data_IF_929028954292
#
_entry.id   IF_929028954292
#
_cell.length_a   1.000
_cell.length_b   1.000
_cell.length_c   1.000
_cell.angle_alpha   90.00
_cell.angle_beta   90.00
_cell.angle_gamma   90.00
#
_symmetry.space_group_name_H-M   'P 1'
#
loop_
_entity.id
_entity.type
_entity.pdbx_description
1 polymer ?
#
# COMPACT_ATOMS: atom_id res chain seq x y z
N UNK A 1 -26.22 43.47 22.74
CA UNK A 1 -25.74 42.87 23.57
C UNK A 1 -25.78 41.36 23.26
N UNK A 2 -26.50 40.92 22.40
CA UNK A 2 -26.46 39.17 22.49
C UNK A 2 -26.00 38.67 21.27
N UNK A 3 -26.03 39.83 19.78
CA UNK A 3 -25.75 39.08 18.46
C UNK A 3 -24.06 39.17 18.48
N UNK A 4 -23.16 39.75 19.30
CA UNK A 4 -21.69 39.68 18.93
C UNK A 4 -21.14 38.38 19.48
N UNK A 5 -21.99 38.03 20.49
CA UNK A 5 -21.61 36.39 21.27
C UNK A 5 -21.94 35.37 20.33
N UNK A 6 -23.06 35.19 19.66
CA UNK A 6 -22.65 34.14 18.48
C UNK A 6 -22.30 34.58 17.44
N UNK A 7 -21.38 35.70 16.73
CA UNK A 7 -21.05 35.74 15.44
C UNK A 7 -19.15 35.16 15.77
N UNK A 8 -19.43 35.34 17.21
CA UNK A 8 -18.00 34.86 17.66
C UNK A 8 -18.08 33.07 17.35
N UNK A 9 -19.12 32.71 18.21
CA UNK A 9 -18.69 31.30 17.77
C UNK A 9 -19.21 30.86 16.57
N UNK A 10 -20.02 31.30 15.31
CA UNK A 10 -19.60 31.06 13.82
C UNK A 10 -18.58 31.23 13.47
N UNK A 11 -17.57 32.70 14.25
CA UNK A 11 -16.16 33.04 13.67
C UNK A 11 -14.98 31.61 14.24
N UNK A 12 -15.38 30.96 15.57
CA UNK A 12 -14.91 29.89 16.06
C UNK A 12 -14.93 28.77 15.14
N UNK A 13 -15.89 28.47 15.08
CA UNK A 13 -16.43 26.95 14.25
C UNK A 13 -15.94 26.84 12.59
N UNK A 14 -15.79 28.15 11.71
CA UNK A 14 -14.94 28.45 10.75
C UNK A 14 -13.73 28.08 10.67
N UNK A 15 -12.88 28.35 11.44
CA UNK A 15 -11.31 28.16 11.88
C UNK A 15 -10.98 26.60 11.80
N UNK A 16 -11.40 25.79 12.59
CA UNK A 16 -11.25 24.78 12.44
C UNK A 16 -11.61 23.70 11.27
N UNK A 17 -11.95 24.29 9.73
CA UNK A 17 -12.18 23.67 8.43
C UNK A 17 -10.76 23.76 8.11
N UNK A 18 -10.47 24.57 7.89
CA UNK A 18 -9.03 25.31 7.27
C UNK A 18 -7.62 24.32 8.02
N UNK A 19 -7.75 23.88 9.61
CA UNK A 19 -7.04 23.11 10.11
C UNK A 19 -6.81 21.84 9.37
N UNK A 20 -7.60 20.91 9.04
CA UNK A 20 -7.45 19.64 8.65
C UNK A 20 -7.16 20.03 7.51
N UNK A 21 -7.20 20.88 6.05
CA UNK A 21 -7.00 21.34 5.08
C UNK A 21 -5.66 21.13 4.57
N UNK A 22 -5.19 22.21 5.69
CA UNK A 22 -3.95 22.81 6.03
C UNK A 22 -2.73 21.60 5.84
N UNK A 23 -3.00 20.74 7.35
CA UNK A 23 -2.23 19.61 7.38
C UNK A 23 -2.10 18.88 6.74
N UNK A 24 -3.20 18.54 6.25
CA UNK A 24 -2.83 17.10 4.84
C UNK A 24 -2.20 17.91 3.40
N UNK A 25 -2.37 19.61 3.27
CA UNK A 25 -0.87 19.97 2.66
C UNK A 25 0.66 19.39 3.18
N UNK A 26 0.37 20.15 3.82
CA UNK A 26 1.92 20.10 4.45
C UNK A 26 2.28 18.48 4.93
N UNK A 27 1.42 17.63 5.39
CA UNK A 27 1.97 16.30 4.85
C UNK A 27 2.29 15.84 4.14
N UNK A 28 1.65 15.33 2.63
CA UNK A 28 1.71 15.11 1.29
C UNK A 28 3.47 16.16 1.20
N UNK A 29 3.55 17.86 0.98
CA UNK A 29 4.90 18.38 0.50
C UNK A 29 6.12 17.84 1.29
N UNK A 30 5.84 17.47 2.82
CA UNK A 30 6.96 16.73 3.53
C UNK A 30 7.44 15.23 3.15
N UNK A 31 6.33 14.38 3.08
CA UNK A 31 6.64 13.50 1.88
C UNK A 31 7.34 13.70 1.04
N UNK A 32 6.66 14.15 -0.15
CA UNK A 32 6.87 14.25 -1.54
C UNK A 32 8.78 15.05 -1.46
N UNK A 33 9.09 15.71 -0.73
CA UNK A 33 10.38 16.53 -0.21
C UNK A 33 11.37 15.28 0.08
N UNK A 34 11.15 13.92 1.04
CA UNK A 34 11.69 12.90 1.53
C UNK A 34 11.52 11.74 -0.02
N UNK A 35 10.61 11.51 -0.06
CA UNK A 35 10.18 10.42 -1.00
C UNK A 35 10.93 10.63 -2.24
N UNK A 36 11.15 11.78 -3.04
CA UNK A 36 11.90 12.21 -4.27
C UNK A 36 11.01 12.65 -4.92
N UNK A 37 10.74 13.89 -6.13
CA UNK A 37 9.82 14.18 -6.86
C UNK A 37 9.48 13.15 -7.82
N UNK A 38 11.01 12.77 -8.30
CA UNK A 38 10.60 11.86 -9.34
C UNK A 38 9.43 10.15 -8.81
N UNK A 39 10.13 10.22 -7.56
CA UNK A 39 9.20 8.78 -7.03
C UNK A 39 7.66 8.89 -6.82
N UNK A 40 7.79 10.29 -6.19
CA UNK A 40 6.16 10.96 -6.10
C UNK A 40 5.32 11.53 -7.12
N UNK A 41 5.41 11.58 -8.44
CA UNK A 41 4.80 11.89 -9.53
C UNK A 41 4.94 10.02 -10.22
N UNK A 42 5.87 9.16 -10.16
CA UNK A 42 5.95 7.77 -10.20
C UNK A 42 4.58 6.87 -9.59
N UNK A 43 4.27 7.41 -7.96
CA UNK A 43 2.99 6.83 -7.31
C UNK A 43 2.08 7.69 -7.76
N UNK A 44 1.77 8.94 -7.95
CA UNK A 44 1.06 9.61 -8.85
C UNK A 44 0.47 8.97 -10.00
N UNK A 45 0.83 8.59 -10.81
CA UNK A 45 0.74 8.23 -12.44
C UNK A 45 0.40 7.21 -12.17
N UNK A 46 0.56 6.20 -11.61
CA UNK A 46 0.28 4.84 -10.89
C UNK A 46 -1.15 5.01 -10.00
N UNK A 47 -1.79 5.47 -8.92
CA UNK A 47 -2.83 6.19 -8.68
C UNK A 47 -4.12 6.45 -9.98
N UNK A 48 -3.31 7.34 -10.60
CA UNK A 48 -4.26 7.68 -11.42
C UNK A 48 -4.76 6.83 -12.73
N UNK A 49 -3.95 5.74 -13.00
CA UNK A 49 -4.06 4.77 -14.20
C UNK A 49 -4.38 3.78 -13.47
N UNK A 50 -5.08 3.25 -11.60
CA UNK A 50 -5.40 2.59 -11.54
C UNK A 50 -7.28 3.05 -11.09
N UNK A 51 -7.37 4.90 -10.81
CA UNK A 51 -8.82 5.33 -10.76
C UNK A 51 -9.35 5.43 -11.98
N UNK A 52 -8.52 5.11 -12.94
CA UNK A 52 -9.09 5.32 -14.28
C UNK A 52 -9.69 3.78 -14.78
N UNK A 53 -9.13 2.79 -13.80
CA UNK A 53 -9.57 1.49 -14.27
C UNK A 53 -10.49 0.71 -13.71
N UNK A 54 -10.53 1.67 -11.93
CA UNK A 54 -12.09 1.58 -11.73
C UNK A 54 -13.22 2.24 -12.22
N UNK A 55 -12.81 3.23 -12.77
CA UNK A 55 -13.82 4.01 -13.22
C UNK A 55 -14.44 3.30 -14.57
N UNK A 56 -13.48 2.71 -15.22
CA UNK A 56 -14.03 1.78 -16.66
C UNK A 56 -14.99 0.22 -15.69
N UNK A 57 -14.52 -0.33 -14.55
CA UNK A 57 -15.10 -1.52 -14.45
C UNK A 57 -16.55 -1.33 -13.92
N UNK A 58 -16.62 -0.17 -12.49
CA UNK A 58 -17.40 -0.16 -11.75
C UNK A 58 -18.12 1.13 -11.81
N UNK A 59 -18.11 2.64 -12.29
CA UNK A 59 -18.59 3.52 -12.24
C UNK A 59 -17.75 4.71 -12.49
N UNK A 60 -18.19 5.84 -13.76
CA UNK A 60 -17.78 7.09 -13.93
C UNK A 60 -17.58 8.19 -12.74
N UNK A 61 -18.39 7.72 -11.95
CA UNK A 61 -18.06 8.41 -10.47
C UNK A 61 -17.23 7.58 -9.50
N UNK A 62 -15.63 8.05 -9.13
CA UNK A 62 -14.69 7.91 -8.57
C UNK A 62 -15.26 7.61 -7.42
N UNK A 63 -16.16 7.93 -6.70
CA UNK A 63 -16.61 7.71 -5.09
C UNK A 63 -17.09 6.48 -5.34
N UNK A 64 -18.11 6.40 -6.06
CA UNK A 64 -19.01 5.12 -6.27
C UNK A 64 -17.91 3.49 -6.75
N UNK A 65 -16.74 3.92 -7.80
CA UNK A 65 -15.88 3.23 -8.00
C UNK A 65 -15.51 2.56 -7.05
N UNK A 66 -14.50 3.49 -6.27
CA UNK A 66 -13.67 3.16 -4.91
C UNK A 66 -14.72 2.49 -3.90
N UNK A 67 -16.01 2.94 -3.38
CA UNK A 67 -16.77 1.77 -2.62
C UNK A 67 -16.92 0.56 -3.04
N UNK A 68 -17.36 0.34 -4.52
CA UNK A 68 -17.63 -0.65 -4.81
C UNK A 68 -16.44 -1.68 -4.74
N UNK A 69 -15.22 -1.08 -5.04
CA UNK A 69 -13.82 -1.88 -5.10
C UNK A 69 -13.60 -2.40 -3.80
N UNK A 70 -14.08 -1.56 -2.53
CA UNK A 70 -13.35 -1.80 -1.09
C UNK A 70 -14.55 -2.70 -0.65
N UNK A 71 -15.85 -2.69 -0.77
CA UNK A 71 -16.56 -3.87 -0.44
C UNK A 71 -16.52 -5.05 -0.84
N UNK A 72 -15.98 -5.21 -2.31
CA UNK A 72 -15.08 -6.39 -2.71
C UNK A 72 -14.22 -6.81 -2.18
N UNK A 73 -13.17 -6.10 -1.72
CA UNK A 73 -12.16 -6.63 -0.69
C UNK A 73 -12.54 -7.33 0.45
N UNK A 74 -13.49 -6.53 1.19
CA UNK A 74 -14.22 -6.45 2.42
C UNK A 74 -14.86 -7.88 2.93
N UNK A 75 -15.33 -8.19 1.38
CA UNK A 75 -15.81 -9.70 1.39
C UNK A 75 -15.06 -10.85 0.88
N UNK A 76 -13.54 -10.04 0.95
CA UNK A 76 -12.36 -11.45 0.90
C UNK A 76 -12.32 -11.62 -0.61
N UNK A 77 -13.18 -10.71 -1.83
CA UNK A 77 -13.18 -11.02 -3.61
C UNK A 77 -11.65 -10.37 -3.20
N UNK A 78 -11.36 -10.69 -4.20
CA UNK A 78 -9.81 -10.06 -5.49
C UNK A 78 -9.94 -9.55 -7.27
N UNK A 79 -10.71 -8.81 -6.65
CA UNK A 79 -11.40 -8.16 -8.41
C UNK A 79 -10.40 -7.88 -9.00
N UNK A 80 -10.22 -8.65 -9.95
CA UNK A 80 -8.99 -7.49 -11.39
C UNK A 80 -8.80 -6.73 -11.82
N UNK A 81 -8.24 -5.36 -11.59
CA UNK A 81 -8.65 -3.92 -11.91
C UNK A 81 -7.82 -3.99 -13.35
N UNK A 82 -6.74 -4.79 -13.42
CA UNK A 82 -5.77 -4.63 -14.95
C UNK A 82 -6.04 -5.97 -14.98
N UNK A 83 -6.99 -6.44 -16.01
CA UNK A 83 -7.66 -7.48 -16.20
C UNK A 83 -6.34 -8.15 -17.65
N UNK A 84 -5.46 -7.21 -18.09
CA UNK A 84 -4.31 -7.69 -18.81
C UNK A 84 -2.91 -7.86 -18.45
N UNK A 85 -2.06 -9.22 -18.82
CA UNK A 85 -1.12 -9.80 -17.90
C UNK A 85 0.01 -8.75 -18.42
N UNK A 86 -0.24 -8.03 -19.38
CA UNK A 86 0.64 -6.86 -19.98
C UNK A 86 0.46 -5.43 -19.34
N UNK A 87 -0.46 -5.12 -18.70
CA UNK A 87 -0.41 -4.36 -18.15
C UNK A 87 -0.01 -4.40 -16.28
N UNK A 88 -0.17 -6.11 -16.07
CA UNK A 88 0.64 -5.65 -14.13
C UNK A 88 2.37 -5.92 -14.94
N UNK A 89 2.55 -6.36 -15.99
CA UNK A 89 4.06 -6.24 -16.47
C UNK A 89 4.60 -5.37 -16.68
N UNK A 90 3.84 -4.12 -17.41
CA UNK A 90 3.92 -2.79 -17.49
C UNK A 90 4.12 -2.39 -16.21
N UNK A 91 3.17 -2.42 -15.22
CA UNK A 91 3.69 -1.54 -14.08
C UNK A 91 4.50 -1.99 -13.22
N UNK A 92 5.02 -3.17 -12.98
CA UNK A 92 6.05 -4.13 -12.67
C UNK A 92 7.65 -3.32 -12.88
N UNK A 93 7.33 -3.55 -14.56
CA UNK A 93 8.31 -2.89 -15.46
C UNK A 93 8.87 -1.11 -14.81
N UNK A 94 7.36 -0.56 -14.79
CA UNK A 94 7.61 1.08 -14.47
C UNK A 94 8.41 1.02 -13.39
N UNK A 95 7.67 0.31 -12.07
CA UNK A 95 8.10 0.67 -10.79
C UNK A 95 9.90 0.09 -10.57
N UNK A 96 10.11 -0.79 -11.21
CA UNK A 96 11.46 -0.84 -11.40
C UNK A 96 12.67 -0.11 -11.97
N UNK A 97 12.11 -0.03 -13.44
CA UNK A 97 12.75 1.42 -14.17
C UNK A 97 13.01 2.62 -12.99
N UNK A 98 11.88 3.09 -12.73
CA UNK A 98 11.68 4.37 -11.74
C UNK A 98 12.66 4.02 -10.54
N UNK A 99 12.88 2.56 -10.18
CA UNK A 99 13.54 2.19 -8.97
C UNK A 99 12.88 2.25 -7.23
N UNK A 100 11.69 2.95 -7.47
CA UNK A 100 10.23 2.98 -6.59
C UNK A 100 9.79 1.99 -6.48
N UNK A 101 10.33 0.43 -6.78
CA UNK A 101 9.88 -0.68 -6.30
C UNK A 101 10.58 -0.62 -4.72
N UNK A 102 11.69 -0.68 -5.03
CA UNK A 102 12.68 -0.86 -4.10
C UNK A 102 13.06 -0.07 -3.11
N UNK A 103 12.13 1.19 -2.83
CA UNK A 103 11.78 2.38 -1.98
C UNK A 103 10.50 1.64 -1.02
N UNK A 104 9.81 0.75 -1.97
CA UNK A 104 8.39 0.69 -0.78
C UNK A 104 8.33 -1.15 -0.50
N UNK A 105 9.22 -1.69 -1.54
CA UNK A 105 8.75 -3.18 -0.99
C UNK A 105 10.52 -3.85 -1.01
N UNK A 106 10.51 -4.81 -0.11
CA UNK A 106 11.43 -6.15 -0.03
C UNK A 106 11.45 -7.47 -0.34
N UNK A 107 12.09 -7.74 -1.34
CA UNK A 107 12.16 -9.21 -2.01
C UNK A 107 12.84 -9.94 -1.40
N UNK A 108 12.83 -11.32 -0.93
CA UNK A 108 13.78 -12.35 0.01
C UNK A 108 14.88 -12.13 -0.80
N UNK A 109 16.10 -12.33 -0.55
CA UNK A 109 17.67 -12.27 -1.45
C UNK A 109 17.94 -14.01 -1.12
N UNK A 110 17.03 -14.74 -0.31
CA UNK A 110 17.43 -15.95 -0.08
C UNK A 110 16.51 -17.14 0.20
N UNK A 111 15.95 -18.09 -0.77
CA UNK A 111 14.96 -19.37 -0.27
C UNK A 111 15.33 -20.90 -0.40
N UNK A 112 15.15 -21.13 1.04
CA UNK A 112 15.05 -22.31 0.98
C UNK A 112 14.14 -23.24 2.01
N UNK A 113 15.19 -24.72 1.69
CA UNK A 113 13.55 -25.70 2.66
C UNK A 113 14.21 -26.04 3.63
N UNK A 114 13.97 -25.94 4.63
CA UNK A 114 14.39 -26.82 5.93
C UNK A 114 13.34 -27.39 6.74
N UNK A 115 13.14 -29.29 6.20
CA UNK A 115 12.60 -29.69 6.61
C UNK A 115 11.24 -29.58 5.51
N UNK A 116 10.35 -29.42 6.31
CA UNK A 116 8.98 -29.17 5.83
C UNK A 116 9.15 -27.12 6.16
N UNK A 117 9.80 -26.56 6.65
CA UNK A 117 9.50 -25.30 5.99
C UNK A 117 9.91 -24.30 5.18
N UNK A 118 9.16 -23.69 4.67
CA UNK A 118 10.40 -22.90 3.39
C UNK A 118 10.45 -21.53 4.32
N UNK A 119 11.69 -21.24 4.16
CA UNK A 119 12.82 -20.43 4.65
C UNK A 119 12.92 -19.36 3.85
N UNK A 120 12.63 -18.14 3.85
CA UNK A 120 13.42 -16.43 3.56
C UNK A 120 13.53 -15.73 3.81
N UNK A 121 14.63 -15.31 3.82
CA UNK A 121 15.79 -14.15 4.12
C UNK A 121 15.41 -13.24 3.26
N UNK A 122 15.85 -11.96 4.27
CA UNK A 122 15.52 -10.21 3.92
C UNK A 122 16.83 -10.40 4.05
N UNK A 123 16.97 -8.73 2.69
CA UNK A 123 18.36 -7.91 3.33
C UNK A 123 17.80 -6.78 3.43
N UNK A 124 17.46 -5.71 4.32
CA UNK A 124 17.47 -4.22 4.43
C UNK A 124 18.37 -3.81 3.65
N UNK A 125 18.44 -2.36 3.37
CA UNK A 125 19.29 -1.32 3.15
C UNK A 125 20.20 -1.00 3.74
N UNK A 126 20.04 -1.10 5.52
CA UNK A 126 21.19 -0.96 6.73
C UNK A 126 21.34 -1.73 6.77
N UNK A 127 21.63 -3.54 6.10
CA UNK A 127 22.50 -4.36 6.16
C UNK A 127 21.55 -5.42 7.43
N UNK A 128 20.03 -4.92 8.24
CA UNK A 128 19.84 -5.86 8.75
C UNK A 128 19.08 -7.36 8.04
N UNK A 129 19.06 -8.34 8.59
CA UNK A 129 18.51 -9.62 8.40
C UNK A 129 17.07 -9.98 8.95
N UNK A 130 15.90 -9.94 8.65
CA UNK A 130 14.85 -10.68 8.64
C UNK A 130 14.56 -12.08 8.02
N UNK A 131 14.59 -13.17 9.16
CA UNK A 131 14.22 -14.78 8.19
C UNK A 131 12.70 -14.79 8.87
N UNK A 132 12.18 -14.90 8.13
CA UNK A 132 10.79 -15.79 8.13
C UNK A 132 10.95 -17.42 8.04
N UNK A 133 9.95 -18.28 8.66
CA UNK A 133 9.28 -19.37 8.05
C UNK A 133 8.09 -19.63 8.20
N UNK A 134 7.76 -20.54 7.56
CA UNK A 134 6.34 -20.96 7.30
C UNK A 134 6.42 -22.17 7.20
N UNK A 135 5.83 -22.94 7.79
CA UNK A 135 5.40 -24.58 7.06
C UNK A 135 4.44 -24.66 6.07
N UNK A 136 4.65 -25.43 5.39
CA UNK A 136 4.21 -25.65 4.15
C UNK A 136 3.28 -27.05 4.73
N UNK A 137 1.48 -26.86 4.10
CA UNK A 137 1.14 -27.70 4.29
C UNK A 137 0.97 -28.51 2.45
N UNK A 138 1.15 -30.13 2.07
CA UNK A 138 0.91 -30.31 1.29
C UNK A 138 2.14 -29.98 -0.27
N UNK A 139 1.68 -30.21 -0.97
CA UNK A 139 2.56 -30.15 -2.40
C UNK A 139 2.56 -28.71 -2.81
N UNK A 140 2.64 -27.63 -1.57
CA UNK A 140 2.64 -26.63 -2.08
C UNK A 140 4.33 -25.94 -2.38
N UNK A 141 4.06 -25.21 -3.42
CA UNK A 141 5.27 -24.74 -3.42
C UNK A 141 6.01 -23.65 -2.79
N UNK A 142 7.38 -23.68 -2.39
CA UNK A 142 7.92 -22.95 -1.69
C UNK A 142 8.06 -21.59 -1.93
N UNK A 143 7.26 -20.08 -1.65
CA UNK A 143 7.35 -18.87 -2.59
C UNK A 143 7.20 -17.98 -1.41
N UNK A 144 8.10 -16.88 -1.04
CA UNK A 144 8.21 -16.11 -0.46
C UNK A 144 7.65 -14.52 -0.55
N UNK A 145 6.75 -14.28 0.41
CA UNK A 145 6.28 -13.14 -0.06
C UNK A 145 7.20 -11.44 0.04
N UNK A 146 6.67 -11.05 -0.41
CA UNK A 146 7.14 -9.56 -0.65
C UNK A 146 7.05 -8.48 0.97
N UNK A 147 7.72 -8.39 1.18
CA UNK A 147 7.62 -7.35 2.77
C UNK A 147 7.48 -6.11 2.18
N UNK A 148 7.27 -5.00 3.77
CA UNK A 148 7.28 -4.13 3.30
C UNK A 148 8.63 -3.58 3.37
N UNK A 149 9.39 -2.57 2.33
CA UNK A 149 11.07 -1.62 2.88
C UNK A 149 11.19 -1.07 3.93
N UNK A 150 10.93 -1.12 5.34
CA UNK A 150 10.95 -0.12 6.26
C UNK A 150 11.67 0.82 6.18
N UNK A 151 12.73 0.22 5.66
CA UNK A 151 14.11 1.05 5.48
C UNK A 151 14.23 1.82 4.57
N UNK A 152 13.26 1.74 3.40
CA UNK A 152 13.60 2.65 1.85
C UNK A 152 12.57 4.48 2.43
N UNK A 153 12.87 4.75 1.34
CA UNK A 153 12.55 6.31 1.32
C UNK A 153 11.10 6.22 1.53
N UNK A 154 10.31 5.52 1.17
CA UNK A 154 8.62 5.49 1.18
C UNK A 154 8.19 5.62 2.79
N UNK A 155 8.87 4.69 3.29
CA UNK A 155 8.55 4.81 4.60
C UNK A 155 9.17 6.20 5.55
N UNK A 156 10.53 6.21 5.39
CA UNK A 156 11.06 7.48 5.64
C UNK A 156 10.24 8.79 5.22
N UNK A 157 9.77 8.64 4.63
CA UNK A 157 8.41 9.88 3.55
C UNK A 157 7.43 9.69 4.65
N UNK A 158 6.49 8.66 4.86
CA UNK A 158 5.62 8.30 5.89
C UNK A 158 5.81 8.40 7.16
N UNK A 159 6.86 8.03 7.79
CA UNK A 159 7.51 8.79 8.69
C UNK A 159 7.16 9.83 9.34
N UNK A 160 7.82 11.20 8.13
CA UNK A 160 7.88 12.56 8.57
C UNK A 160 6.58 13.04 7.99
N UNK A 161 5.71 12.25 7.57
CA UNK A 161 4.54 12.58 7.01
C UNK A 161 3.11 12.69 8.11
N UNK A 162 3.61 11.53 8.53
CA UNK A 162 2.45 10.83 10.07
C UNK A 162 2.77 11.93 11.30
N UNK A 163 3.58 13.16 11.58
CA UNK A 163 3.59 14.11 11.88
C UNK A 163 2.98 15.27 11.96
N UNK A 164 2.00 14.89 10.74
CA UNK A 164 1.22 15.93 10.10
C UNK A 164 -0.35 15.54 9.50
N UNK A 165 0.13 14.23 9.51
CA UNK A 165 -1.33 13.48 9.21
C UNK A 165 -1.95 12.29 9.85
N UNK A 166 -2.75 12.55 10.45
CA UNK A 166 -3.16 11.37 11.64
C UNK A 166 -3.32 10.29 11.15
N UNK A 167 -4.04 9.98 9.71
CA UNK A 167 -4.36 8.26 8.51
C UNK A 167 -3.02 7.70 8.37
N UNK A 168 -1.42 8.52 8.20
CA UNK A 168 -0.32 8.15 7.76
C UNK A 168 -0.02 7.81 8.72
N UNK A 169 0.12 8.24 9.93
CA UNK A 169 0.14 7.99 11.64
C UNK A 169 -0.17 6.17 12.15
N UNK A 170 -1.96 6.44 11.76
CA UNK A 170 -2.11 4.62 12.25
C UNK A 170 -2.10 4.15 11.56
N UNK A 171 -1.91 4.22 10.17
CA UNK A 171 -1.07 3.19 8.68
C UNK A 171 0.02 2.95 9.30
N UNK A 172 0.96 3.54 9.60
CA UNK A 172 2.74 3.27 10.15
C UNK A 172 2.32 2.48 11.51
N UNK A 173 1.70 2.59 12.35
CA UNK A 173 1.38 1.57 13.55
C UNK A 173 0.54 0.29 13.53
N UNK A 174 0.21 0.14 12.30
CA UNK A 174 -0.48 -0.94 11.68
C UNK A 174 0.46 -1.92 11.45
N UNK A 175 1.18 -1.00 10.06
CA UNK A 175 2.17 -1.42 9.54
C UNK A 175 3.77 -2.42 10.31
N UNK A 176 3.56 -1.59 11.80
CA UNK A 176 4.71 -1.83 12.43
C UNK A 176 4.25 -2.88 13.33
N UNK A 177 3.37 -3.20 14.01
CA UNK A 177 2.68 -4.24 14.74
C UNK A 177 2.64 -5.33 13.72
N UNK A 178 2.00 -5.31 12.54
CA UNK A 178 1.25 -6.71 11.99
C UNK A 178 2.55 -6.87 11.04
N UNK A 179 3.33 -6.35 10.70
CA UNK A 179 4.18 -6.57 9.66
C UNK A 179 3.43 -6.44 8.07
N UNK A 180 2.28 -6.92 8.01
CA UNK A 180 2.13 -7.47 6.49
C UNK A 180 0.33 -7.16 7.21
N UNK A 181 -0.24 -5.88 6.91
CA UNK A 181 -1.89 -5.43 7.12
C UNK A 181 -2.34 -6.35 5.49
N UNK A 182 -3.45 -7.39 6.41
CA UNK A 182 -3.97 -8.54 5.13
C UNK A 182 -5.45 -6.81 3.99
N UNK A 183 -5.20 -7.68 2.97
CA UNK A 183 -5.94 -6.44 1.98
C UNK A 183 -7.65 -6.17 2.75
N UNK A 184 -8.27 -7.39 3.66
CA UNK A 184 -9.47 -6.82 3.41
C UNK A 184 -9.36 -6.23 4.88
N UNK A 185 -8.54 -6.31 5.96
CA UNK A 185 -8.47 -5.46 7.27
C UNK A 185 -7.88 -4.30 6.77
N UNK A 186 -7.46 -3.76 5.76
CA UNK A 186 -6.79 -2.46 5.26
C UNK A 186 -8.30 -2.19 4.68
N UNK A 187 -8.45 -2.30 3.93
CA UNK A 187 -10.11 -1.83 3.20
C UNK A 187 -11.47 -1.47 4.38
N UNK A 188 -11.41 -2.52 5.46
CA UNK A 188 -12.24 -2.66 6.02
C UNK A 188 -11.73 -0.99 7.55
N UNK A 189 -10.55 -0.74 7.28
CA UNK A 189 -9.75 0.22 8.26
C UNK A 189 -10.49 1.64 7.15
N UNK A 190 -10.25 1.51 6.08
CA UNK A 190 -10.73 2.78 4.83
C UNK A 190 -11.94 2.59 4.50
N UNK A 191 -12.85 2.18 5.62
CA UNK A 191 -14.27 2.20 5.26
C UNK A 191 -14.90 3.14 4.19
N UNK A 192 -15.42 1.85 3.43
CA UNK A 192 -16.18 1.51 2.00
C UNK A 192 -17.52 3.01 2.39
N UNK A 193 -17.71 3.33 3.52
CA UNK A 193 -18.97 4.55 3.51
C UNK A 193 -18.01 5.66 3.50
N UNK A 194 -16.85 6.11 4.47
CA UNK A 194 -16.35 7.16 3.98
C UNK A 194 -15.57 7.87 2.73
N UNK A 195 -16.48 8.56 2.46
CA UNK A 195 -15.79 9.11 0.76
C UNK A 195 -14.69 10.17 0.82
N UNK A 196 -14.07 10.52 2.12
CA UNK A 196 -13.47 11.65 2.21
C UNK A 196 -12.02 10.65 2.04
N UNK A 197 -11.97 9.94 1.76
CA UNK A 197 -10.85 8.69 1.89
C UNK A 197 -10.34 8.76 -0.20
N UNK A 198 -11.70 8.71 -0.44
CA UNK A 198 -11.31 8.61 -1.86
C UNK A 198 -10.77 9.79 -2.52
N UNK A 199 -10.12 11.00 -1.59
CA UNK A 199 -9.68 11.74 -2.15
C UNK A 199 -8.77 12.72 -1.82
N UNK A 200 -8.06 11.51 -0.72
CA UNK A 200 -6.99 11.88 0.65
C UNK A 200 -5.56 11.45 -0.33
N UNK A 201 -4.71 12.07 -0.60
CA UNK A 201 -3.60 12.02 -1.03
C UNK A 201 -2.50 9.96 -1.00
N UNK A 202 -2.60 9.98 0.75
CA UNK A 202 -2.17 8.52 1.17
C UNK A 202 -3.31 7.51 1.29
N UNK A 203 -3.98 7.56 1.45
CA UNK A 203 -5.48 6.41 1.36
C UNK A 203 -5.33 6.23 0.12
N UNK A 204 -5.58 7.04 -1.22
CA UNK A 204 -4.93 6.37 -2.90
C UNK A 204 -4.24 5.51 -2.69
N UNK A 205 -2.65 5.75 -1.96
CA UNK A 205 -1.68 5.14 -2.48
C UNK A 205 -1.98 4.05 -1.44
N UNK A 206 -2.13 3.49 -0.56
CA UNK A 206 -2.31 2.58 0.43
C UNK A 206 -3.44 1.94 0.10
N UNK A 207 -4.11 2.11 -0.26
CA UNK A 207 -5.66 1.17 -1.30
C UNK A 207 -4.50 0.83 -2.81
N UNK A 208 -4.07 1.60 -3.69
CA UNK A 208 -2.80 1.26 -4.47
C UNK A 208 -2.16 0.03 -4.29
N UNK A 209 -1.16 0.61 -3.15
CA UNK A 209 -0.12 -0.61 -3.11
C UNK A 209 -0.68 -1.38 -1.79
N UNK A 210 -1.33 -1.66 -0.59
CA UNK A 210 -1.41 -2.38 0.01
C UNK A 210 -2.73 -3.00 -0.66
N UNK A 211 -3.27 -2.85 -1.16
CA UNK A 211 -4.63 -3.76 -1.52
C UNK A 211 -4.24 -4.63 -2.92
N UNK A 212 -3.70 -3.65 -3.45
CA UNK A 212 -4.08 -3.66 -5.28
C UNK A 212 -2.43 -4.36 -5.54
N UNK A 213 -1.97 -3.57 -5.61
CA UNK A 213 -0.12 -4.38 -6.02
C UNK A 213 0.23 -5.81 -5.22
N UNK A 214 0.24 -5.26 -4.06
CA UNK A 214 0.59 -6.24 -2.93
C UNK A 214 -0.23 -8.02 -3.23
N UNK A 215 -1.85 -7.76 -3.14
CA UNK A 215 -3.13 -8.72 -3.44
C UNK A 215 -2.67 -9.24 -4.80
N UNK A 216 -2.17 -8.73 -5.59
CA UNK A 216 -3.04 -9.15 -7.22
C UNK A 216 -1.17 -9.64 -7.81
N UNK A 217 -0.54 -8.72 -7.77
CA UNK A 217 0.56 -8.72 -8.99
C UNK A 217 1.84 -9.70 -8.64
N UNK A 218 1.96 -9.36 -7.35
CA UNK A 218 3.71 -10.05 -7.10
C UNK A 218 3.48 -11.31 -6.82
N UNK A 219 2.55 -11.74 -5.83
CA UNK A 219 2.98 -13.44 -5.53
C UNK A 219 2.13 -14.59 -6.70
N UNK A 220 1.87 -14.25 -7.87
CA UNK A 220 1.32 -15.01 -8.80
C UNK A 220 2.57 -15.72 -9.40
N UNK A 221 4.03 -15.46 -9.71
CA UNK A 221 5.08 -16.04 -10.04
C UNK A 221 6.22 -15.31 -9.51
N UNK A 222 6.92 -16.07 -8.90
CA UNK A 222 8.33 -16.14 -8.54
C UNK A 222 9.08 -15.46 -9.85
N UNK A 223 10.27 -14.46 -9.15
CA UNK A 223 10.88 -14.73 -10.84
C UNK A 223 12.09 -15.72 -10.59
N UNK A 224 12.52 -16.07 -9.80
CA UNK A 224 13.80 -17.09 -9.88
C UNK A 224 13.03 -18.18 -9.00
N UNK A 225 13.53 -19.28 -8.84
CA UNK A 225 13.27 -20.99 -8.20
C UNK A 225 12.03 -21.32 -7.65
N UNK A 226 11.32 -22.21 -8.71
CA UNK A 226 10.51 -22.97 -8.58
C UNK A 226 11.58 -24.24 -8.59
N UNK A 227 11.38 -24.39 -7.37
CA UNK A 227 12.19 -26.07 -6.91
C UNK A 227 10.91 -26.98 -5.95
N UNK A 228 10.44 -28.27 -6.80
CA UNK A 228 9.53 -29.01 -5.96
C UNK A 228 10.02 -29.59 -5.19
N UNK A 229 9.10 -30.24 -3.67
CA UNK A 229 9.74 -31.06 -2.57
C UNK A 229 10.27 -32.45 -2.85
N UNK A 230 9.53 -32.84 -4.43
CA UNK A 230 10.84 -33.87 -5.23
C UNK A 230 11.27 -33.83 -5.32
N UNK A 231 12.44 -32.57 -5.46
CA UNK A 231 13.84 -32.37 -6.42
C UNK A 231 15.17 -32.36 -4.65
N UNK A 232 14.28 -32.50 -3.76
CA UNK A 232 15.41 -32.24 -2.54
C UNK A 232 14.95 -33.93 -2.05
N UNK A 233 14.62 -34.77 -2.36
CA UNK A 233 14.41 -36.54 -2.01
C UNK A 233 15.16 -36.82 -3.00
N UNK A 234 15.56 -36.57 -4.23
CA UNK A 234 16.34 -37.66 -5.22
C UNK A 234 17.92 -37.26 -4.91
#
# INVERSE_FOLDING_TARGET
>A
MIYFKHILIILASFSLVCSVQGQNNEAKLRFEAVFGEENSEALTSLVNLFELSLKTKYSNNIDVAYRFYLTEIESGKSPAIWHKEEKHKWVRKYLVDTEVWNEIWLKADSVWMEGNECCCKYRYNDFARETRSFSLSGDTVCSCEVLPNKYGLYFDALRVASQFDENVRDYLEAVEIAGVISPSVLASGLSSENTKYYHEYFAKRFILLGIYLRGIGLNKKPLFLQRTVSEYFS
#
